data_IF_344909943472
#
_entry.id   IF_344909943472
#
_cell.length_a   1.000
_cell.length_b   1.000
_cell.length_c   1.000
_cell.angle_alpha   90.00
_cell.angle_beta   90.00
_cell.angle_gamma   90.00
#
_symmetry.space_group_name_H-M   'P 1'
#
loop_
_entity.id
_entity.type
_entity.pdbx_description
1 polymer ?
#
# COMPACT_ATOMS: atom_id res chain seq x y z
N UNK A 1 -19.44 -22.07 -10.24
CA UNK A 1 -18.38 -21.00 -9.76
C UNK A 1 -18.13 -19.97 -8.97
N UNK A 2 -17.02 -19.53 -7.86
CA UNK A 2 -17.03 -18.64 -6.97
C UNK A 2 -17.15 -17.70 -7.59
N UNK A 3 -18.16 -16.28 -7.23
CA UNK A 3 -18.50 -14.89 -7.66
C UNK A 3 -17.00 -13.93 -7.47
N UNK A 4 -16.19 -13.94 -8.24
CA UNK A 4 -14.87 -13.02 -8.19
C UNK A 4 -15.57 -12.21 -7.53
N UNK A 5 -14.21 -11.45 -6.69
CA UNK A 5 -14.85 -10.35 -5.41
C UNK A 5 -14.62 -8.83 -6.41
N UNK A 6 -15.48 -7.86 -6.07
CA UNK A 6 -15.75 -6.67 -6.83
C UNK A 6 -15.92 -5.61 -5.52
N UNK A 7 -14.37 -4.22 -6.09
CA UNK A 7 -14.72 -3.08 -5.62
C UNK A 7 -15.14 -1.96 -6.31
N UNK A 8 -15.93 -1.11 -5.62
CA UNK A 8 -16.48 -0.09 -6.38
C UNK A 8 -15.56 1.13 -6.18
N UNK A 9 -15.75 1.76 -7.75
CA UNK A 9 -14.87 3.33 -7.40
C UNK A 9 -16.06 3.90 -7.55
N UNK A 10 -15.99 4.96 -6.37
CA UNK A 10 -16.49 5.72 -5.71
C UNK A 10 -16.23 7.75 -7.04
N UNK A 11 -16.79 8.26 -6.71
CA UNK A 11 -16.67 9.75 -7.28
C UNK A 11 -15.66 10.12 -6.40
N UNK A 12 -15.26 10.32 -5.42
CA UNK A 12 -14.17 10.50 -4.63
C UNK A 12 -12.64 9.89 -4.40
N UNK A 13 -12.89 8.39 -5.44
CA UNK A 13 -11.96 8.05 -5.81
C UNK A 13 -11.21 6.74 -4.68
N UNK A 14 -12.45 6.97 -3.90
CA UNK A 14 -12.24 5.95 -2.59
C UNK A 14 -12.61 4.38 -3.53
N UNK A 15 -11.55 3.41 -3.53
CA UNK A 15 -12.34 1.73 -3.77
C UNK A 15 -12.64 1.01 -2.44
N UNK A 16 -13.74 0.41 -2.66
CA UNK A 16 -14.78 -0.09 -1.63
C UNK A 16 -15.36 -1.43 -2.12
N UNK A 17 -14.96 -2.37 -1.07
CA UNK A 17 -15.39 -3.75 -1.25
C UNK A 17 -16.49 -3.95 -0.65
N UNK A 18 -17.89 -3.72 -0.71
CA UNK A 18 -19.04 -3.90 -0.02
C UNK A 18 -19.65 -5.08 0.69
N UNK A 19 -19.33 -5.72 0.06
CA UNK A 19 -19.22 -7.46 0.45
C UNK A 19 -18.53 -7.84 1.44
N UNK A 20 -19.11 -8.01 3.30
CA UNK A 20 -18.03 -7.88 3.79
C UNK A 20 -17.41 -9.83 3.76
N UNK A 21 -17.91 -10.72 3.33
CA UNK A 21 -17.79 -12.23 3.31
C UNK A 21 -15.94 -11.73 2.69
N UNK A 22 -16.66 -11.17 1.46
CA UNK A 22 -15.35 -11.06 0.13
C UNK A 22 -14.21 -9.79 0.83
N UNK A 23 -14.81 -8.86 1.18
CA UNK A 23 -13.85 -8.61 2.21
C UNK A 23 -13.15 -8.46 3.22
N UNK A 24 -13.32 -9.30 4.10
CA UNK A 24 -12.86 -10.49 5.18
C UNK A 24 -12.07 -11.50 4.11
N UNK A 25 -12.20 -12.60 3.42
CA UNK A 25 -11.35 -13.05 2.39
C UNK A 25 -10.28 -11.95 1.69
N UNK A 26 -10.45 -10.91 1.19
CA UNK A 26 -9.15 -10.16 1.01
C UNK A 26 -8.58 -9.75 2.02
N UNK A 27 -8.85 -9.00 2.92
CA UNK A 27 -8.11 -8.92 4.16
C UNK A 27 -7.11 -9.88 4.66
N UNK A 28 -7.51 -11.17 5.40
CA UNK A 28 -7.24 -12.38 5.48
C UNK A 28 -5.99 -13.06 4.74
N UNK A 29 -6.18 -12.45 3.43
CA UNK A 29 -5.43 -13.63 2.59
C UNK A 29 -4.35 -12.49 2.24
N UNK A 30 -3.77 -11.74 2.93
CA UNK A 30 -2.45 -10.52 2.65
C UNK A 30 -3.25 -9.14 3.34
N UNK A 31 -3.48 -9.01 3.87
CA UNK A 31 -4.15 -7.50 4.76
C UNK A 31 -4.16 -6.24 4.06
N UNK A 32 -4.72 -6.62 2.57
CA UNK A 32 -5.15 -6.25 1.79
C UNK A 32 -6.26 -4.56 2.04
N UNK A 33 -6.37 -3.63 2.18
CA UNK A 33 -7.16 -2.42 2.21
C UNK A 33 -7.59 -2.54 4.27
N UNK A 34 -8.18 -1.58 4.83
CA UNK A 34 -8.94 -1.14 6.02
C UNK A 34 -10.18 -1.16 5.85
N UNK A 35 -10.95 -2.03 6.98
CA UNK A 35 -12.39 -2.36 7.23
C UNK A 35 -13.03 -0.27 7.88
N UNK A 36 -13.89 0.25 7.33
CA UNK A 36 -13.85 1.24 7.21
C UNK A 36 -14.60 1.23 8.86
N UNK A 37 -13.82 2.44 9.59
CA UNK A 37 -14.01 2.95 11.15
C UNK A 37 -13.46 1.94 12.12
N UNK A 38 -12.89 0.93 11.51
CA UNK A 38 -12.18 0.11 12.64
C UNK A 38 -10.59 0.37 12.36
N UNK A 39 -9.91 1.20 13.64
CA UNK A 39 -8.08 1.53 13.63
C UNK A 39 -7.95 -0.07 13.40
N UNK A 40 -8.24 -0.96 14.28
CA UNK A 40 -7.42 -2.70 14.22
C UNK A 40 -8.59 -3.51 14.46
N UNK A 41 -8.36 -3.92 12.96
CA UNK A 41 -9.74 -4.89 12.74
C UNK A 41 -8.85 -6.29 13.13
N UNK A 42 -10.15 -6.82 13.47
CA UNK A 42 -9.98 -8.57 13.35
C UNK A 42 -10.54 -9.17 12.45
N UNK A 43 -9.68 -10.56 12.32
CA UNK A 43 -10.40 -11.58 11.10
C UNK A 43 -11.93 -11.51 11.03
N UNK A 44 -12.95 -11.24 11.77
CA UNK A 44 -14.28 -11.04 11.49
C UNK A 44 -14.64 -9.65 11.56
N UNK A 45 -13.86 -8.84 11.59
CA UNK A 45 -14.61 -7.38 11.20
C UNK A 45 -16.03 -7.19 10.33
N UNK A 46 -17.00 -6.68 10.38
CA UNK A 46 -18.03 -6.91 9.92
C UNK A 46 -18.48 -5.11 9.01
N UNK A 47 -17.29 -4.43 8.85
CA UNK A 47 -17.43 -3.10 7.59
C UNK A 47 -16.60 -3.44 6.52
N UNK A 48 -17.12 -2.69 5.56
CA UNK A 48 -16.90 -2.34 4.12
C UNK A 48 -15.21 -2.38 4.18
N UNK A 49 -15.11 -2.69 3.21
CA UNK A 49 -13.11 -2.56 3.21
C UNK A 49 -12.78 -1.75 2.36
N UNK A 50 -12.30 -0.63 2.79
CA UNK A 50 -11.82 0.75 1.73
C UNK A 50 -9.89 -0.25 1.12
N UNK A 51 -9.74 -0.09 -0.06
CA UNK A 51 -8.73 -0.29 -0.89
C UNK A 51 -7.75 0.85 -0.62
N UNK A 52 -6.71 0.58 -0.35
CA UNK A 52 -5.78 1.86 -0.83
C UNK A 52 -5.67 1.84 -2.76
N UNK A 53 -5.43 2.95 -3.37
CA UNK A 53 -5.47 2.79 -5.03
C UNK A 53 -4.53 1.81 -5.61
N UNK A 54 -3.00 1.96 -4.80
CA UNK A 54 -1.94 0.68 -4.99
C UNK A 54 -2.37 -0.62 -4.81
N UNK A 55 -2.92 -0.73 -4.13
CA UNK A 55 -3.33 -2.42 -3.49
C UNK A 55 -4.61 -2.76 -4.81
N UNK A 56 -5.68 -1.76 -4.91
CA UNK A 56 -6.47 -2.46 -5.58
C UNK A 56 -6.19 -2.25 -7.05
N UNK A 57 -4.93 -1.52 -7.86
CA UNK A 57 -4.80 -2.02 -9.00
C UNK A 57 -3.80 -3.23 -8.55
N UNK A 58 -3.12 -3.60 -7.86
CA UNK A 58 -2.37 -4.94 -7.93
C UNK A 58 -3.03 -6.48 -7.68
N UNK A 59 -4.41 -5.63 -6.82
CA UNK A 59 -5.38 -7.20 -6.89
C UNK A 59 -6.02 -7.30 -8.45
N UNK A 60 -6.41 -6.49 -8.79
CA UNK A 60 -6.56 -6.28 -10.73
C UNK A 60 -5.66 -7.38 -11.00
N UNK A 61 -4.43 -6.12 -11.27
CA UNK A 61 -3.05 -7.05 -11.92
C UNK A 61 -3.34 -8.38 -11.88
N UNK A 62 -3.10 -8.94 -10.35
CA UNK A 62 -2.99 -10.36 -10.26
C UNK A 62 -4.82 -10.91 -9.84
N UNK A 63 -5.81 -10.74 -10.95
CA UNK A 63 -6.69 -10.95 -11.12
C UNK A 63 -7.92 -11.31 -10.00
N UNK A 64 -7.25 -11.20 -8.89
CA UNK A 64 -7.87 -11.63 -7.63
C UNK A 64 -9.12 -10.69 -7.36
N UNK A 65 -9.62 -9.41 -8.09
CA UNK A 65 -10.86 -8.50 -8.14
C UNK A 65 -11.38 -7.59 -9.29
N UNK A 66 -12.32 -7.85 -8.99
CA UNK A 66 -13.03 -6.70 -10.77
C UNK A 66 -13.40 -5.72 -10.12
N UNK A 67 -13.03 -4.45 -10.65
CA UNK A 67 -13.75 -2.73 -10.52
C UNK A 67 -14.50 -2.49 -11.16
N UNK A 68 -15.76 -2.16 -10.28
CA UNK A 68 -17.23 -1.29 -10.89
C UNK A 68 -16.77 0.04 -10.67
N UNK A 69 -17.52 0.85 -11.74
CA UNK A 69 -17.47 2.41 -11.64
C UNK A 69 -19.17 2.52 -11.91
N UNK A 70 -20.03 2.95 -11.17
CA UNK A 70 -21.60 3.45 -11.65
C UNK A 70 -22.39 2.16 -12.31
N UNK A 71 -21.82 1.01 -11.40
CA UNK A 71 -22.42 -0.52 -12.25
C UNK A 71 -21.80 -1.00 -13.41
N UNK A 72 -20.99 -0.21 -14.15
CA UNK A 72 -20.10 -0.91 -14.90
C UNK A 72 -19.20 -1.43 -15.04
N UNK A 73 -18.39 -2.65 -15.20
CA UNK A 73 -17.26 -2.89 -14.92
C UNK A 73 -15.78 -2.03 -15.77
N UNK A 74 -14.98 -1.43 -15.14
CA UNK A 74 -14.02 -0.89 -15.76
C UNK A 74 -12.77 -1.98 -15.65
N UNK A 75 -11.79 -1.68 -17.07
CA UNK A 75 -10.76 -2.38 -17.28
C UNK A 75 -9.61 -1.68 -16.51
N UNK A 76 -8.54 -3.08 -16.42
CA UNK A 76 -7.32 -2.92 -15.60
C UNK A 76 -6.30 -1.13 -16.00
N UNK A 77 -6.46 -1.25 -17.69
CA UNK A 77 -5.80 -0.09 -18.20
C UNK A 77 -7.01 1.67 -18.06
N UNK A 78 -7.99 1.40 -17.92
CA UNK A 78 -8.77 2.51 -17.60
C UNK A 78 -8.40 2.66 -15.97
N UNK A 79 -8.74 1.89 -15.40
CA UNK A 79 -8.51 2.07 -13.86
C UNK A 79 -6.95 2.70 -13.55
N UNK A 80 -6.35 2.11 -14.25
CA UNK A 80 -4.64 3.00 -13.86
C UNK A 80 -4.20 4.18 -14.31
N UNK A 81 -4.81 4.52 -15.76
CA UNK A 81 -5.03 5.87 -15.84
C UNK A 81 -6.11 6.55 -15.37
N UNK A 82 -6.63 6.30 -14.56
CA UNK A 82 -8.01 6.86 -13.51
C UNK A 82 -7.40 7.11 -12.46
N UNK A 83 -6.51 6.34 -11.92
CA UNK A 83 -5.32 6.39 -10.53
C UNK A 83 -3.76 7.37 -10.61
N UNK A 84 -3.77 7.67 -11.94
CA UNK A 84 -2.33 8.26 -12.59
C UNK A 84 -2.81 9.77 -12.82
N UNK A 85 -4.39 10.17 -12.97
CA UNK A 85 -5.15 11.43 -13.00
C UNK A 85 -4.72 12.02 -11.58
N UNK A 86 -5.41 11.14 -11.04
CA UNK A 86 -6.03 11.18 -9.37
C UNK A 86 -4.58 11.30 -8.04
N UNK A 87 -3.58 10.52 -8.57
CA UNK A 87 -2.83 10.60 -7.26
C UNK A 87 -1.33 10.86 -7.67
N UNK A 88 -0.80 11.65 -7.04
CA UNK A 88 0.62 11.97 -7.22
C UNK A 88 1.49 11.07 -6.80
N UNK A 89 2.67 10.71 -8.06
CA UNK A 89 3.31 9.61 -8.16
C UNK A 89 3.18 8.40 -7.85
N UNK A 90 1.90 7.93 -8.45
CA UNK A 90 0.94 6.55 -8.40
C UNK A 90 1.90 5.85 -9.16
N UNK A 91 2.54 5.90 -10.36
CA UNK A 91 3.67 4.83 -10.65
C UNK A 91 4.39 4.38 -9.96
N UNK A 92 5.38 5.47 -9.76
CA UNK A 92 6.59 4.96 -8.12
C UNK A 92 6.14 4.11 -7.35
N UNK A 93 4.76 4.75 -6.80
CA UNK A 93 4.51 3.87 -5.86
C UNK A 93 3.79 2.50 -6.34
N UNK A 94 3.11 2.71 -7.25
CA UNK A 94 2.91 1.23 -7.50
C UNK A 94 3.74 0.29 -8.04
N UNK A 95 4.98 0.93 -8.42
CA UNK A 95 6.00 -0.08 -8.82
C UNK A 95 6.87 -0.42 -7.64
N UNK A 96 7.13 0.39 -6.39
CA UNK A 96 7.58 -0.36 -5.43
C UNK A 96 6.61 -1.15 -4.95
N UNK A 97 5.69 -0.87 -4.28
CA UNK A 97 4.48 -1.74 -3.88
C UNK A 97 4.21 -2.78 -4.53
N UNK A 98 4.52 -3.22 -5.76
CA UNK A 98 4.39 -4.54 -6.38
C UNK A 98 5.86 -5.28 -6.51
N UNK A 99 6.77 -4.46 -6.48
CA UNK A 99 8.22 -5.57 -5.87
C UNK A 99 7.77 -6.09 -4.55
N UNK A 100 7.84 -5.09 -3.28
CA UNK A 100 7.75 -5.05 -2.65
C UNK A 100 6.64 -6.65 -1.84
N UNK A 101 5.52 -6.37 -2.49
CA UNK A 101 4.65 -7.54 -2.30
C UNK A 101 5.15 -9.02 -2.83
N UNK A 102 5.99 -8.36 -4.03
CA UNK A 102 6.22 -9.74 -5.09
C UNK A 102 7.70 -10.69 -4.69
N UNK A 103 8.07 -9.82 -3.46
CA UNK A 103 9.23 -10.41 -1.98
C UNK A 103 8.92 -11.13 -1.40
N UNK A 104 7.44 -10.82 -0.76
CA UNK A 104 6.62 -11.98 0.10
C UNK A 104 6.17 -10.72 0.82
N UNK A 105 6.43 -9.66 0.77
CA UNK A 105 6.28 -9.00 2.34
C UNK A 105 4.74 -8.13 2.06
N UNK A 106 4.17 -7.79 3.35
CA UNK A 106 2.97 -7.30 3.86
C UNK A 106 3.00 -5.93 3.63
N UNK A 107 2.51 -5.32 2.42
CA UNK A 107 2.83 -3.72 2.32
C UNK A 107 1.78 -3.07 2.83
N UNK A 108 1.71 -1.75 3.57
CA UNK A 108 0.37 -1.07 3.82
C UNK A 108 0.59 -0.03 3.84
N UNK A 109 -0.49 1.27 3.80
CA UNK A 109 -0.26 2.81 4.09
C UNK A 109 0.73 2.93 4.93
N UNK A 110 1.88 4.05 4.87
CA UNK A 110 2.57 4.05 5.91
C UNK A 110 2.35 5.42 6.40
N UNK A 111 0.79 5.81 5.87
CA UNK A 111 0.42 7.77 6.32
C UNK A 111 1.12 7.50 8.28
N UNK A 112 0.31 6.48 8.97
CA UNK A 112 0.66 6.89 10.15
C UNK A 112 2.21 7.55 10.36
N UNK A 113 3.18 6.99 9.84
CA UNK A 113 4.00 6.91 9.98
C UNK A 113 5.15 8.47 9.33
N UNK A 114 4.24 8.75 8.94
CA UNK A 114 4.44 10.26 7.59
C UNK A 114 5.37 9.29 6.41
N UNK A 115 5.15 8.34 6.15
CA UNK A 115 6.21 7.63 5.19
C UNK A 115 5.12 7.14 4.21
N UNK A 116 5.39 6.57 2.91
CA UNK A 116 4.77 6.06 1.85
C UNK A 116 3.68 4.80 1.85
N UNK A 117 4.97 3.68 2.45
CA UNK A 117 4.58 2.43 3.24
C UNK A 117 5.53 2.13 4.21
N UNK A 118 4.42 1.60 4.98
CA UNK A 118 4.89 0.57 6.45
C UNK A 118 4.89 -0.63 5.94
N UNK A 119 6.23 -1.66 5.82
CA UNK A 119 6.27 -2.99 5.75
C UNK A 119 6.29 -3.94 6.96
N UNK A 120 5.70 -4.88 6.60
CA UNK A 120 5.79 -6.18 7.50
C UNK A 120 6.02 -7.33 6.40
N UNK A 121 7.05 -7.91 7.56
CA UNK A 121 7.40 -9.75 7.14
C UNK A 121 6.46 -10.60 7.13
N UNK A 122 5.40 -10.60 8.02
CA UNK A 122 3.96 -11.44 8.27
C UNK A 122 2.65 -10.64 7.91
N UNK A 123 2.89 -9.29 8.60
CA UNK A 123 1.61 -8.76 8.46
C UNK A 123 1.20 -7.81 9.86
N UNK A 124 0.13 -6.94 9.72
CA UNK A 124 -0.51 -6.15 11.29
C UNK A 124 -0.94 -7.01 12.00
N UNK A 125 -0.50 -6.74 13.57
CA UNK A 125 -1.43 -7.51 14.35
C UNK A 125 -1.13 -8.91 14.66
N UNK A 126 0.39 -9.30 13.84
CA UNK A 126 1.17 -10.89 13.93
C UNK A 126 2.51 -9.74 14.52
N UNK A 127 2.86 -9.45 13.37
CA UNK A 127 4.51 -8.40 13.80
C UNK A 127 4.43 -7.13 14.16
N UNK A 128 5.41 -6.35 14.62
CA UNK A 128 5.63 -4.60 14.32
C UNK A 128 6.33 -4.64 12.63
N UNK A 129 5.46 -3.79 12.24
CA UNK A 129 6.62 -3.29 10.72
C UNK A 129 8.01 -2.95 10.71
N UNK A 130 8.67 -3.74 10.43
CA UNK A 130 10.13 -3.22 10.76
C UNK A 130 10.82 -2.32 9.95
N UNK A 131 10.24 -2.06 8.88
CA UNK A 131 10.63 -1.59 7.84
C UNK A 131 9.52 -0.04 7.82
N UNK A 132 9.60 1.41 7.34
CA UNK A 132 9.16 2.77 6.82
C UNK A 132 9.64 2.43 5.42
N UNK A 133 9.06 2.85 4.73
CA UNK A 133 9.04 2.99 3.25
C UNK A 133 9.00 4.57 2.70
N UNK A 134 10.14 5.59 2.14
CA UNK A 134 9.98 6.43 1.07
C UNK A 134 10.33 6.39 0.17
N UNK A 135 9.21 7.04 -0.56
CA UNK A 135 9.53 7.05 -2.27
C UNK A 135 10.39 7.77 -2.32
N UNK A 136 11.30 8.16 -3.42
CA UNK A 136 12.55 9.21 -3.58
C UNK A 136 12.32 8.94 -5.90
N UNK A 137 12.72 10.10 -6.15
CA UNK A 137 12.50 10.46 -7.85
C UNK A 137 14.42 10.09 -7.84
N UNK A 138 14.68 9.52 -8.74
CA UNK A 138 16.31 9.44 -9.09
C UNK A 138 17.02 10.48 -9.34
N UNK A 139 16.38 11.51 -9.17
CA UNK A 139 17.10 12.92 -9.34
C UNK A 139 16.88 13.88 -8.63
N UNK A 140 16.66 13.52 -7.63
CA UNK A 140 15.58 14.23 -6.14
C UNK A 140 17.17 14.38 -5.43
N UNK A 141 17.17 15.38 -5.19
CA UNK A 141 18.00 15.70 -4.05
C UNK A 141 18.46 15.83 -2.68
N UNK A 142 18.64 15.39 -1.54
CA UNK A 142 18.03 15.08 -0.77
C UNK A 142 19.19 16.18 0.41
N UNK A 143 18.43 16.94 1.33
CA UNK A 143 19.69 17.28 2.17
C UNK A 143 19.91 16.72 3.42
N UNK A 144 20.99 17.10 3.90
CA UNK A 144 21.73 16.03 5.15
C UNK A 144 20.31 16.40 6.07
N UNK A 145 19.43 17.69 6.53
CA UNK A 145 18.76 17.87 7.65
C UNK A 145 17.28 16.58 7.40
N UNK A 146 17.44 16.48 5.67
CA UNK A 146 16.06 15.49 5.48
C UNK A 146 15.97 14.17 6.05
N UNK A 147 17.72 13.71 5.62
CA UNK A 147 17.88 12.26 5.95
C UNK A 147 17.75 12.29 7.55
N UNK A 148 18.63 13.34 8.36
CA UNK A 148 18.33 12.98 9.86
C UNK A 148 17.01 13.13 10.50
N UNK A 149 16.45 13.76 9.46
CA UNK A 149 14.96 13.91 10.23
C UNK A 149 14.08 12.68 9.79
N UNK A 150 14.28 11.73 9.02
CA UNK A 150 14.17 10.46 8.06
C UNK A 150 14.18 9.46 9.11
N UNK A 151 16.08 9.45 9.64
CA UNK A 151 16.68 8.20 10.85
C UNK A 151 16.30 8.43 11.87
N UNK A 152 15.85 9.85 12.63
CA UNK A 152 15.23 10.41 14.08
C UNK A 152 13.38 9.38 13.95
N UNK A 153 12.96 10.12 12.82
CA UNK A 153 11.73 9.01 12.62
C UNK A 153 12.03 7.95 12.56
N UNK A 154 12.34 7.25 12.26
CA UNK A 154 12.86 5.43 12.13
C UNK A 154 12.89 4.89 13.41
N UNK A 155 14.13 5.92 14.35
CA UNK A 155 14.12 5.90 15.50
C UNK A 155 13.29 5.95 16.66
N UNK A 156 12.38 6.80 16.58
CA UNK A 156 11.20 7.25 16.83
C UNK A 156 10.24 5.84 17.56
N UNK A 157 9.83 5.71 15.89
CA UNK A 157 9.08 4.39 15.45
C UNK A 157 9.73 3.08 16.22
N UNK A 158 10.86 2.94 16.31
CA UNK A 158 11.51 1.83 16.22
C UNK A 158 11.61 0.80 15.10
N UNK A 159 11.69 1.71 13.69
CA UNK A 159 11.78 0.91 12.45
C UNK A 159 13.05 1.17 11.63
N UNK A 160 13.38 0.48 11.18
CA UNK A 160 14.35 1.02 10.08
C UNK A 160 13.31 1.76 8.82
N UNK A 161 14.35 3.01 8.57
CA UNK A 161 14.07 3.78 7.28
C UNK A 161 14.81 3.58 6.25
N UNK A 162 13.77 3.17 5.27
CA UNK A 162 14.05 3.10 3.83
C UNK A 162 14.01 3.80 2.64
N UNK A 163 14.94 4.41 1.64
CA UNK A 163 14.52 5.14 0.64
C UNK A 163 14.27 4.09 -0.24
N UNK A 164 13.30 4.47 -1.05
CA UNK A 164 13.13 3.43 -2.32
C UNK A 164 13.13 4.45 -3.57
N UNK A 165 13.79 4.05 -4.70
CA UNK A 165 14.00 4.66 -5.95
C UNK A 165 13.29 3.71 -6.48
N UNK A 166 12.65 4.67 -7.63
CA UNK A 166 11.82 3.26 -8.98
C UNK A 166 13.04 3.43 -10.13
N UNK A 167 13.13 2.62 -9.90
CA UNK A 167 13.82 2.21 -11.83
C UNK A 167 13.95 0.97 -12.45
N UNK A 168 14.36 0.23 -13.66
CA UNK A 168 14.01 -0.72 -14.62
C UNK A 168 13.87 -1.64 -13.33
N UNK A 169 15.36 -1.84 -12.04
CA UNK A 169 15.28 -2.56 -11.21
C UNK A 169 14.92 -1.68 -9.64
N UNK A 170 14.10 -1.66 -9.06
CA UNK A 170 14.71 -0.71 -7.81
C UNK A 170 14.57 -0.63 -7.06
N UNK A 171 15.95 -0.12 -6.62
CA UNK A 171 17.11 0.20 -5.50
C UNK A 171 16.42 0.58 -3.89
N UNK A 172 16.77 0.33 -3.29
CA UNK A 172 16.51 0.65 -1.66
C UNK A 172 17.89 1.14 -1.08
N UNK A 173 17.96 1.98 -0.11
CA UNK A 173 18.94 2.47 0.55
C UNK A 173 18.31 2.35 2.52
N UNK A 174 18.73 1.77 2.80
CA UNK A 174 18.04 1.63 4.54
C UNK A 174 19.46 1.96 4.78
N UNK A 175 18.72 2.92 6.21
CA UNK A 175 19.34 3.56 6.81
C UNK A 175 19.82 3.11 8.40
N UNK A 176 20.74 2.98 8.52
CA UNK A 176 21.13 2.89 9.95
C UNK A 176 22.22 3.70 11.21
N UNK A 177 21.95 4.21 11.94
CA UNK A 177 22.70 4.84 12.63
C UNK A 177 23.87 4.01 13.64
N UNK A 178 25.24 4.66 12.86
CA UNK A 178 26.44 4.00 13.34
C UNK A 178 26.33 4.73 14.49
N UNK A 179 26.99 3.88 15.48
CA UNK A 179 27.52 4.18 17.17
C UNK A 179 28.72 3.67 17.02
N UNK A 180 29.79 4.60 17.17
CA UNK A 180 31.00 4.75 17.38
C UNK A 180 30.96 4.09 19.14
#
# INVERSE_FOLDING_TARGET
MRKKTTAELLDDNRLIVWDIEKAREIYNNGFYGKPLGDPRPKEDFVNPLLLDPVEALYLVDNKKINIVKDGKKISKNKLKKMLEENFTDFNEKYQVYKDLRNKGYVVTPGIKYGCDFAVYENGPGIDHAPYVVQIIDADEELSAAEIVKAGRLATTVRKAFILAVPAKKNKYIEFNWWKA
#
